data_IF_812461697420
#
_entry.id   IF_812461697420
#
_cell.length_a   1.000
_cell.length_b   1.000
_cell.length_c   1.000
_cell.angle_alpha   90.00
_cell.angle_beta   90.00
_cell.angle_gamma   90.00
#
_symmetry.space_group_name_H-M   'P 1'
#
loop_
_entity.id
_entity.type
_entity.pdbx_description
1 polymer ?
#
# COMPACT_ATOMS: atom_id res chain seq x y z
N UNK A 1 -3.26 2.28 -15.03
CA UNK A 1 -2.24 1.46 -15.12
C UNK A 1 -0.86 2.02 -14.77
N UNK A 2 -0.20 1.40 -13.92
CA UNK A 2 1.32 2.06 -14.37
C UNK A 2 2.00 1.60 -15.13
N UNK A 3 1.52 0.51 -16.47
CA UNK A 3 2.78 0.13 -17.09
C UNK A 3 2.40 0.61 -18.73
N UNK A 4 1.83 1.60 -18.97
CA UNK A 4 1.69 2.80 -20.16
C UNK A 4 2.55 3.02 -20.97
N UNK A 5 2.89 2.62 -22.44
CA UNK A 5 4.09 3.61 -22.88
C UNK A 5 4.44 5.05 -22.59
N UNK A 6 3.31 6.04 -22.43
CA UNK A 6 3.62 7.32 -21.79
C UNK A 6 3.67 7.49 -20.57
N UNK A 7 3.97 6.57 -19.27
CA UNK A 7 4.49 6.57 -18.11
C UNK A 7 5.67 6.10 -18.47
N UNK A 8 6.09 4.78 -19.30
CA UNK A 8 7.32 4.61 -19.44
C UNK A 8 8.24 5.72 -20.19
N UNK A 9 7.72 6.14 -20.88
CA UNK A 9 8.85 7.53 -21.79
C UNK A 9 8.45 8.64 -20.65
N UNK A 10 7.61 8.84 -19.57
CA UNK A 10 7.99 9.74 -18.54
C UNK A 10 9.22 9.56 -17.45
N UNK A 11 9.26 8.26 -17.44
CA UNK A 11 10.30 7.11 -16.52
C UNK A 11 11.69 7.46 -17.09
N UNK A 12 12.00 7.23 -18.39
CA UNK A 12 13.17 7.23 -19.21
C UNK A 12 13.76 8.76 -18.90
N UNK A 13 12.61 9.86 -19.06
CA UNK A 13 13.02 11.29 -18.93
C UNK A 13 13.49 11.47 -17.69
N UNK A 14 12.91 11.03 -16.89
CA UNK A 14 13.31 11.03 -15.79
C UNK A 14 14.02 10.26 -14.03
N UNK A 15 15.37 9.84 -14.40
CA UNK A 15 15.99 9.16 -14.19
C UNK A 15 16.27 9.30 -12.37
N UNK A 16 15.82 10.32 -11.46
CA UNK A 16 15.65 10.82 -10.59
C UNK A 16 14.45 9.36 -9.82
N UNK A 17 13.90 8.82 -10.43
CA UNK A 17 12.18 7.67 -9.88
C UNK A 17 13.21 6.34 -10.23
N UNK A 18 13.15 5.42 -9.11
CA UNK A 18 13.00 4.32 -9.37
C UNK A 18 11.58 3.35 -8.59
N UNK A 19 11.39 2.83 -9.61
CA UNK A 19 10.14 2.09 -8.83
C UNK A 19 10.76 0.67 -8.49
N UNK A 20 10.15 0.47 -7.18
CA UNK A 20 10.19 -0.76 -6.82
C UNK A 20 9.08 -1.36 -6.78
N UNK A 21 8.40 -2.58 -7.90
CA UNK A 21 7.39 -3.08 -7.29
C UNK A 21 7.25 -4.12 -7.12
N UNK A 22 6.30 -4.17 -6.07
CA UNK A 22 5.64 -5.53 -4.85
C UNK A 22 5.12 -6.46 -6.35
N UNK A 23 5.98 -7.87 -5.68
CA UNK A 23 5.43 -9.07 -6.74
C UNK A 23 3.74 -9.07 -6.81
N UNK A 24 3.01 -9.78 -7.88
CA UNK A 24 1.73 -9.81 -7.79
C UNK A 24 1.11 -10.28 -6.37
N UNK A 25 -0.30 -10.18 -6.02
CA UNK A 25 -0.72 -10.89 -4.48
C UNK A 25 0.10 -10.17 -3.74
N UNK A 26 0.90 -9.87 -3.43
CA UNK A 26 1.71 -8.97 -2.25
C UNK A 26 0.76 -7.73 -1.87
N UNK A 27 -0.05 -7.24 -1.58
CA UNK A 27 -0.64 -6.25 -1.53
C UNK A 27 -0.22 -5.85 0.15
N UNK A 28 -0.35 -6.61 1.25
CA UNK A 28 0.53 -6.61 2.23
C UNK A 28 1.49 -6.08 2.53
N UNK A 29 2.27 -6.23 1.46
CA UNK A 29 3.68 -4.72 1.25
C UNK A 29 3.26 -3.79 1.50
N UNK A 30 2.04 -3.29 0.48
CA UNK A 30 1.99 -1.95 0.08
C UNK A 30 1.48 -1.09 1.80
N UNK A 31 1.99 -0.37 2.26
CA UNK A 31 2.03 0.24 3.63
C UNK A 31 0.59 1.69 2.92
N UNK A 32 1.01 2.12 2.08
CA UNK A 32 -0.37 3.18 1.17
C UNK A 32 -1.96 2.25 1.37
N UNK A 33 -1.98 0.92 1.23
CA UNK A 33 -3.24 0.62 0.96
C UNK A 33 -3.27 0.42 2.50
N UNK A 34 -2.36 0.15 3.73
CA UNK A 34 -2.59 0.11 4.51
C UNK A 34 -3.46 1.69 5.02
N UNK A 35 -2.78 2.40 5.11
CA UNK A 35 -3.23 3.74 5.38
C UNK A 35 -4.51 4.38 4.98
N UNK A 36 -5.00 4.01 3.51
CA UNK A 36 -6.21 3.92 3.29
C UNK A 36 -7.53 2.89 3.75
N UNK A 37 -6.82 2.11 4.46
CA UNK A 37 -8.03 1.72 5.18
C UNK A 37 -8.19 2.00 6.28
N UNK A 38 -7.33 2.66 6.74
CA UNK A 38 -7.50 3.77 8.29
C UNK A 38 -8.25 4.88 7.87
N UNK A 39 -8.29 5.63 6.83
CA UNK A 39 -8.75 6.81 6.35
C UNK A 39 -10.23 6.21 5.68
N UNK A 40 -10.45 4.91 5.36
CA UNK A 40 -11.89 4.60 5.15
C UNK A 40 -12.37 4.14 6.16
N UNK A 41 -11.68 3.33 7.42
CA UNK A 41 -12.62 3.05 8.70
C UNK A 41 -13.14 4.12 9.33
N UNK A 42 -12.26 5.41 10.05
CA UNK A 42 -12.18 6.18 10.37
C UNK A 42 -12.83 7.38 10.43
N UNK A 43 -12.50 7.58 8.83
CA UNK A 43 -13.07 9.02 8.15
C UNK A 43 -15.15 8.85 7.26
N UNK A 44 -14.12 7.87 6.19
CA UNK A 44 -15.46 7.40 5.17
C UNK A 44 -16.35 6.87 5.60
N UNK A 45 -16.23 5.38 6.46
CA UNK A 45 -17.56 4.70 6.77
C UNK A 45 -18.10 5.16 7.97
N UNK A 46 -17.58 5.97 8.59
CA UNK A 46 -18.76 6.18 9.53
C UNK A 46 -18.62 7.63 9.44
N UNK A 47 -18.73 8.60 8.43
CA UNK A 47 -18.86 10.08 8.19
C UNK A 47 -20.23 9.74 7.01
N UNK A 48 -21.15 11.18 7.40
CA UNK A 48 -22.25 11.48 6.94
C UNK A 48 -21.59 12.55 5.84
N UNK A 49 -21.50 12.48 4.51
CA UNK A 49 -21.45 13.49 3.39
C UNK A 49 -22.08 14.01 2.76
N UNK A 50 -22.71 15.21 3.15
CA UNK A 50 -23.56 15.66 2.20
C UNK A 50 -23.45 16.39 0.89
N UNK A 51 -22.34 16.28 0.66
CA UNK A 51 -21.84 16.91 -1.12
C UNK A 51 -20.07 16.22 -1.28
N UNK A 52 -19.68 16.01 -2.46
CA UNK A 52 -18.34 16.11 -2.78
C UNK A 52 -17.51 16.85 -1.75
N UNK A 53 -17.47 17.73 -1.92
CA UNK A 53 -17.20 19.19 -1.52
C UNK A 53 -16.76 19.25 0.38
N UNK A 54 -17.87 18.36 0.75
CA UNK A 54 -17.69 18.42 2.34
C UNK A 54 -16.46 17.10 2.44
N UNK A 55 -16.89 16.01 1.49
CA UNK A 55 -16.07 14.79 1.67
C UNK A 55 -14.64 15.26 1.37
N UNK A 56 -14.46 16.19 0.37
CA UNK A 56 -12.77 16.44 0.30
C UNK A 56 -12.34 16.98 1.30
N UNK A 57 -13.67 18.18 1.72
CA UNK A 57 -12.63 18.85 3.10
C UNK A 57 -12.35 17.82 4.10
N UNK A 58 -13.21 16.95 4.49
CA UNK A 58 -13.14 15.86 5.72
C UNK A 58 -12.22 15.17 5.34
N UNK A 59 -12.02 14.77 4.40
CA UNK A 59 -10.92 13.98 4.00
C UNK A 59 -9.07 14.54 4.01
N UNK A 60 -9.01 16.04 3.60
CA UNK A 60 -8.39 16.84 3.81
C UNK A 60 -7.39 17.29 5.01
N UNK A 61 -9.36 17.61 6.21
CA UNK A 61 -8.86 17.48 7.26
C UNK A 61 -8.60 16.62 8.14
N UNK A 62 -8.45 15.26 7.83
CA UNK A 62 -8.23 14.19 8.74
C UNK A 62 -7.10 13.69 8.05
N UNK A 63 -6.25 13.88 7.00
CA UNK A 63 -4.43 13.84 6.54
C UNK A 63 -4.11 14.75 7.24
N UNK A 64 -4.71 16.35 7.12
CA UNK A 64 -3.80 17.09 8.00
C UNK A 64 -3.61 16.62 9.55
N UNK A 65 -4.61 16.13 10.48
CA UNK A 65 -4.75 15.83 11.91
C UNK A 65 -3.70 14.62 11.72
N UNK A 66 -4.23 13.43 10.74
CA UNK A 66 -2.95 12.65 10.68
C UNK A 66 -1.22 13.05 10.59
N UNK A 67 -1.17 13.44 10.31
CA UNK A 67 0.60 14.39 9.67
C UNK A 67 0.89 14.92 11.34
N UNK A 68 0.15 15.46 12.19
CA UNK A 68 0.67 15.96 13.06
C UNK A 68 1.49 14.87 14.09
N UNK A 69 0.44 13.78 14.30
CA UNK A 69 1.21 12.57 15.10
C UNK A 69 1.12 11.11 14.02
N UNK A 70 2.05 11.08 13.06
CA UNK A 70 1.49 9.73 12.16
C UNK A 70 2.17 8.65 12.95
N UNK A 71 1.18 8.11 13.16
CA UNK A 71 1.57 6.44 13.41
C UNK A 71 2.31 5.91 12.21
N UNK A 72 3.76 5.57 12.16
CA UNK A 72 4.45 4.74 11.20
C UNK A 72 3.70 2.96 11.76
N UNK A 73 3.24 2.40 9.91
CA UNK A 73 3.26 1.34 10.40
C UNK A 73 4.49 0.70 10.70
N UNK A 74 4.74 -0.51 11.85
CA UNK A 74 6.30 -1.10 12.09
C UNK A 74 5.96 -2.54 11.33
N UNK A 75 7.09 -3.14 10.70
CA UNK A 75 7.09 -4.15 10.46
C UNK A 75 7.28 -5.17 11.68
N UNK A 76 6.73 -6.06 12.12
CA UNK A 76 6.89 -7.09 13.36
C UNK A 76 7.46 -7.95 12.87
N UNK A 77 7.96 -8.54 11.53
CA UNK A 77 8.69 -9.12 10.84
C UNK A 77 9.84 -9.07 10.02
N UNK A 78 11.34 -9.46 10.12
CA UNK A 78 12.58 -8.95 9.58
C UNK A 78 12.33 -9.58 8.15
N UNK A 79 13.05 -8.96 7.34
CA UNK A 79 12.86 -9.66 6.03
C UNK A 79 13.14 -11.27 6.16
N UNK A 80 14.53 -11.66 6.64
CA UNK A 80 14.93 -13.11 6.84
C UNK A 80 13.87 -14.07 7.68
N UNK A 81 12.86 -13.51 8.42
CA UNK A 81 11.79 -13.97 8.78
C UNK A 81 10.50 -14.27 8.06
N UNK A 82 10.23 -13.50 7.48
CA UNK A 82 9.11 -13.36 5.96
C UNK A 82 10.27 -14.32 4.99
N UNK A 83 11.58 -14.61 4.46
CA UNK A 83 11.74 -15.47 3.83
C UNK A 83 12.16 -16.91 3.97
N UNK A 84 12.85 -16.97 5.10
CA UNK A 84 12.88 -18.28 5.90
C UNK A 84 11.08 -19.13 5.83
N UNK A 85 10.08 -18.31 6.87
CA UNK A 85 8.56 -18.93 6.67
C UNK A 85 8.26 -18.74 5.45
N UNK A 86 8.84 -18.12 4.27
CA UNK A 86 8.13 -18.77 3.07
C UNK A 86 8.52 -19.99 2.54
N UNK A 87 10.11 -19.76 2.99
CA UNK A 87 10.87 -21.18 2.16
C UNK A 87 10.15 -22.47 3.27
N UNK A 88 10.10 -22.49 4.43
CA UNK A 88 9.60 -23.16 4.94
C UNK A 88 7.92 -23.76 4.55
N UNK A 89 7.19 -22.99 4.02
CA UNK A 89 5.81 -23.04 3.29
C UNK A 89 5.89 -23.51 2.06
N UNK A 90 6.94 -23.59 1.37
CA UNK A 90 7.20 -23.99 0.06
C UNK A 90 7.87 -25.18 0.16
N UNK A 91 8.54 -25.57 1.30
CA UNK A 91 9.30 -26.91 1.30
C UNK A 91 8.78 -27.82 1.41
N UNK A 92 7.04 -27.65 2.38
CA UNK A 92 5.98 -28.09 2.78
C UNK A 92 4.51 -28.87 1.83
N UNK A 93 5.09 -28.39 0.45
CA UNK A 93 4.48 -28.56 -0.62
C UNK A 93 4.65 -29.75 -1.17
N UNK A 94 5.09 -30.60 -0.46
CA UNK A 94 5.81 -31.91 -1.80
C UNK A 94 4.97 -31.98 -3.14
N UNK A 95 5.56 -31.59 -4.26
CA UNK A 95 4.88 -31.91 -5.37
C UNK A 95 3.97 -31.94 -5.66
N UNK A 96 2.96 -31.49 -5.92
CA UNK A 96 1.51 -31.54 -6.22
C UNK A 96 1.76 -31.52 -7.68
N UNK A 97 1.99 -33.13 -8.06
CA UNK A 97 2.04 -33.69 -9.46
C UNK A 97 1.08 -32.91 -10.04
N UNK A 98 1.18 -32.71 -11.24
CA UNK A 98 0.85 -32.25 -12.26
C UNK A 98 1.54 -32.25 -13.67
#
# INVERSE_FOLDING_TARGET
THKTPAIKKWLLAHPRFHLHFTPTGSSWLNLVERWFAELTNKQIRRGVHRSVQALEKDIRNWIAAWNTDPKPYVWTKSADEILERLASYLNRIPDSGH
#
